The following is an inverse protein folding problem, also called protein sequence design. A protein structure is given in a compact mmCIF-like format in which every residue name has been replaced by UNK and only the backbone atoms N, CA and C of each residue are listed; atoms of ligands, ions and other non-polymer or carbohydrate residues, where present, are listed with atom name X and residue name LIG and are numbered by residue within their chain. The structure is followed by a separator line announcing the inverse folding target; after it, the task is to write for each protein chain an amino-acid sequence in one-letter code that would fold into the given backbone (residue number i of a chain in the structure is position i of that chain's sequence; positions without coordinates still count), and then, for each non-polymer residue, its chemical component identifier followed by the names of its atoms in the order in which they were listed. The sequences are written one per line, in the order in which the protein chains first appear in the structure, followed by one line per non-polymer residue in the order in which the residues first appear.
data_IF_230646342028
#
_entry.id   IF_230646342028
#
_cell.length_a   1.000
_cell.length_b   1.000
_cell.length_c   1.000
_cell.angle_alpha   90.00
_cell.angle_beta   90.00
_cell.angle_gamma   90.00
#
_symmetry.space_group_name_H-M   'P 1'
#
loop_
_entity.id
_entity.type
_entity.pdbx_description
1 polymer ?
#
# COMPACT_ATOMS: atom_id res chain seq x y z
N UNK A 1 18.89 -14.15 -4.60
CA UNK A 1 20.25 -13.52 -4.30
C UNK A 1 21.10 -13.77 -2.91
N UNK A 2 20.56 -14.81 -2.01
CA UNK A 2 20.82 -15.17 -0.98
C UNK A 2 21.59 -16.77 -1.46
N UNK A 3 20.87 -17.78 -2.45
CA UNK A 3 21.16 -18.95 -2.78
C UNK A 3 22.57 -18.88 -3.31
N UNK A 4 23.16 -18.06 -4.14
CA UNK A 4 24.38 -18.59 -4.74
C UNK A 4 25.51 -17.65 -3.75
N UNK A 5 26.04 -18.37 -3.67
CA UNK A 5 27.16 -18.73 -2.79
C UNK A 5 28.67 -18.39 -3.33
N UNK A 6 29.62 -17.61 -2.60
CA UNK A 6 30.94 -18.14 -3.16
C UNK A 6 31.28 -19.36 -2.95
N UNK A 7 32.54 -19.84 -3.84
CA UNK A 7 33.16 -20.96 -3.73
C UNK A 7 33.27 -21.77 -2.32
N UNK A 8 33.96 -20.87 -1.48
CA UNK A 8 33.98 -21.56 -0.24
C UNK A 8 32.68 -21.93 1.02
N UNK A 9 31.53 -21.16 0.16
CA UNK A 9 30.58 -21.27 0.86
C UNK A 9 30.28 -19.75 2.35
N UNK A 10 31.17 -19.01 2.16
CA UNK A 10 31.15 -18.78 3.47
C UNK A 10 30.46 -17.15 2.79
N UNK A 11 30.50 -16.76 1.77
CA UNK A 11 29.57 -15.71 1.58
C UNK A 11 28.50 -15.60 0.39
N UNK A 12 27.42 -14.84 0.31
CA UNK A 12 26.23 -14.87 -0.12
C UNK A 12 26.53 -13.66 -1.69
N UNK A 13 26.08 -13.66 -2.69
CA UNK A 13 25.97 -12.86 -3.76
C UNK A 13 25.54 -11.41 -3.41
N UNK A 14 23.93 -11.72 -1.84
CA UNK A 14 23.61 -10.63 -1.58
C UNK A 14 24.35 -10.06 -0.65
N UNK A 15 25.84 -10.22 0.08
CA UNK A 15 27.03 -9.94 1.58
C UNK A 15 28.00 -9.45 0.26
N UNK A 16 27.83 -9.83 -1.11
CA UNK A 16 29.11 -8.75 -2.31
C UNK A 16 28.62 -7.36 -2.60
N UNK A 17 27.08 -7.95 -2.58
CA UNK A 17 26.46 -6.43 -3.48
C UNK A 17 26.58 -5.73 -1.76
N UNK A 18 26.44 -5.64 -0.57
CA UNK A 18 26.26 -4.98 0.87
C UNK A 18 27.37 -4.06 0.72
N UNK A 19 28.43 -5.56 0.41
CA UNK A 19 30.08 -4.72 0.90
C UNK A 19 30.63 -3.68 -0.44
N UNK A 20 30.13 -4.22 -1.38
CA UNK A 20 29.98 -3.12 -2.81
C UNK A 20 29.51 -1.57 -2.32
N UNK A 21 28.32 -1.89 -2.16
CA UNK A 21 27.56 -0.64 -2.10
C UNK A 21 28.16 -0.03 -0.68
N UNK A 22 28.74 -0.66 0.50
CA UNK A 22 29.29 0.22 1.42
C UNK A 22 30.34 0.86 0.99
N UNK A 23 31.53 0.43 0.23
CA UNK A 23 32.79 0.85 -0.54
C UNK A 23 32.36 1.92 -1.28
N UNK A 24 31.43 1.36 -2.23
CA UNK A 24 31.84 2.45 -3.73
C UNK A 24 30.94 3.17 -3.47
N UNK A 25 29.30 3.20 -3.02
CA UNK A 25 28.33 3.83 -3.04
C UNK A 25 27.62 4.03 -1.71
N UNK A 26 28.10 4.64 -0.79
CA UNK A 26 27.93 4.52 0.61
C UNK A 26 26.89 5.63 0.78
N UNK A 27 26.24 6.47 -0.20
CA UNK A 27 25.13 7.47 -0.06
C UNK A 27 23.82 6.37 -0.16
N UNK A 28 23.82 5.28 -0.85
CA UNK A 28 22.66 4.13 -0.80
C UNK A 28 23.11 3.23 0.39
N UNK A 29 23.74 3.24 1.39
CA UNK A 29 24.00 2.12 1.82
C UNK A 29 22.69 2.04 3.20
N UNK A 30 21.64 2.99 3.00
CA UNK A 30 20.50 2.89 4.43
C UNK A 30 19.60 3.21 3.40
N UNK A 31 18.90 2.90 1.92
CA UNK A 31 17.87 2.90 0.98
C UNK A 31 16.67 2.42 2.05
N UNK A 32 16.75 1.37 2.53
CA UNK A 32 15.99 0.72 3.17
C UNK A 32 14.73 2.13 4.08
N UNK A 33 15.45 3.07 4.65
CA UNK A 33 15.15 4.07 5.48
C UNK A 33 14.10 4.86 4.84
N UNK A 34 14.08 4.40 3.18
CA UNK A 34 13.25 5.39 2.45
C UNK A 34 11.97 4.55 2.41
N UNK A 35 11.67 3.17 3.01
CA UNK A 35 11.08 1.99 2.66
C UNK A 35 10.09 2.18 4.02
N UNK A 36 9.33 2.83 4.50
CA UNK A 36 8.70 2.80 5.41
C UNK A 36 7.29 2.04 5.90
N UNK A 37 6.65 1.49 4.57
CA UNK A 37 5.34 0.82 5.01
C UNK A 37 5.18 -0.53 4.90
N UNK A 38 6.27 -0.64 4.02
CA UNK A 38 6.46 -1.75 3.59
C UNK A 38 5.56 -3.29 4.13
N UNK A 39 5.91 -3.61 5.29
CA UNK A 39 5.41 -4.55 5.76
C UNK A 39 3.80 -4.42 6.15
N UNK A 40 3.16 -2.90 6.51
CA UNK A 40 1.83 -3.08 6.91
C UNK A 40 1.17 -3.25 5.69
N UNK A 41 2.01 -2.53 4.42
CA UNK A 41 1.18 -2.47 2.94
C UNK A 41 1.13 -4.38 2.67
N UNK A 42 2.03 -5.13 2.71
CA UNK A 42 2.10 -6.41 2.46
C UNK A 42 0.97 -6.77 3.11
N UNK A 43 0.55 -6.83 4.42
CA UNK A 43 -0.89 -7.37 4.98
C UNK A 43 -2.42 -6.37 4.49
N UNK A 44 -2.41 -5.45 3.43
CA UNK A 44 -3.49 -5.19 2.95
C UNK A 44 -3.81 -5.58 2.04
N UNK A 45 -5.43 -6.21 1.80
CA UNK A 45 -6.44 -6.47 0.98
C UNK A 45 -6.47 -5.05 0.02
N UNK A 46 -6.12 -5.01 -0.78
CA UNK A 46 -6.34 -3.40 -1.86
C UNK A 46 -7.88 -3.86 -1.96
N UNK A 47 -8.18 -4.62 -2.72
CA UNK A 47 -9.19 -4.76 -3.03
C UNK A 47 -10.58 -4.57 -2.07
N UNK A 48 -10.67 -5.54 -0.63
CA UNK A 48 -11.61 -5.20 0.21
C UNK A 48 -11.28 -3.99 0.19
N UNK A 49 -10.14 -3.29 0.59
CA UNK A 49 -10.75 -1.78 1.05
C UNK A 49 -11.47 -0.81 -0.04
N UNK A 50 -11.25 -1.17 -1.24
CA UNK A 50 -11.76 -0.82 -2.48
C UNK A 50 -13.35 -1.05 -2.45
N UNK A 51 -13.80 -2.12 -2.30
CA UNK A 51 -14.80 -2.48 -1.89
C UNK A 51 -15.42 -1.67 -0.81
N UNK A 52 -15.67 -1.87 0.11
CA UNK A 52 -16.00 -1.50 1.89
C UNK A 52 -16.02 0.41 1.33
N UNK A 53 -14.77 0.99 1.03
CA UNK A 53 -15.11 2.02 0.56
C UNK A 53 -16.52 2.56 -0.65
N UNK A 54 -16.27 1.39 -1.46
CA UNK A 54 -17.39 1.49 -2.35
C UNK A 54 -18.93 1.90 -1.76
N UNK A 55 -18.93 0.66 -0.79
CA UNK A 55 -20.47 0.36 -0.37
C UNK A 55 -20.56 1.39 0.61
N UNK A 56 -19.75 2.17 1.48
CA UNK A 56 -20.01 3.47 2.30
C UNK A 56 -20.40 4.84 1.29
N UNK A 57 -20.21 4.18 0.34
CA UNK A 57 -20.70 5.74 -1.07
C UNK A 57 -21.83 5.40 -1.09
N UNK A 58 -21.92 4.00 -1.49
CA UNK A 58 -23.94 3.51 -1.86
C UNK A 58 -24.39 3.63 -0.53
N UNK A 59 -23.97 3.34 0.74
CA UNK A 59 -25.16 3.65 2.01
C UNK A 59 -25.01 5.12 2.67
N UNK A 60 -24.26 5.95 2.14
CA UNK A 60 -24.18 7.49 2.00
C UNK A 60 -25.29 8.00 1.66
N UNK A 61 -25.38 7.15 -0.38
CA UNK A 61 -26.16 7.95 -0.48
C UNK A 61 -28.24 7.69 -0.34
N UNK A 62 -28.29 6.24 0.41
CA UNK A 62 -29.45 5.83 1.36
C UNK A 62 -29.83 6.61 2.41
N UNK A 63 -28.55 7.18 3.53
CA UNK A 63 -28.71 8.23 4.45
C UNK A 63 -29.17 9.61 3.52
N UNK A 64 -28.64 9.98 3.04
CA UNK A 64 -28.99 11.07 2.09
C UNK A 64 -30.81 11.06 1.60
N UNK A 65 -31.08 10.19 1.13
CA UNK A 65 -32.49 9.80 0.54
C UNK A 65 -33.49 9.78 2.03
N UNK A 66 -33.26 9.16 2.77
CA UNK A 66 -34.05 8.93 3.92
C UNK A 66 -34.52 10.07 4.92
N UNK A 67 -33.00 10.64 4.47
CA UNK A 67 -33.13 12.33 5.50
C UNK A 67 -34.16 13.46 4.56
N UNK A 68 -34.09 13.33 3.46
CA UNK A 68 -34.94 14.13 2.76
C UNK A 68 -36.13 14.05 2.50
N UNK A 69 -36.84 12.62 2.56
CA UNK A 69 -38.05 11.96 2.87
C UNK A 69 -38.11 12.44 4.39
N UNK A 70 -37.38 12.58 5.28
CA UNK A 70 -38.00 12.96 6.61
C UNK A 70 -37.01 14.18 6.76
N UNK A 71 -37.48 15.54 6.48
CA UNK A 71 -36.69 16.32 6.99
C UNK A 71 -36.79 17.04 8.37
N UNK A 72 -37.34 16.65 9.47
CA UNK A 72 -37.41 17.27 10.39
C UNK A 72 -36.83 15.88 11.36
N UNK A 73 -35.96 15.03 10.61
CA UNK A 73 -35.13 14.24 11.82
C UNK A 73 -33.36 14.92 11.15
N UNK A 74 -33.29 15.84 12.47
CA UNK A 74 -32.21 16.77 12.73
C UNK A 74 -31.16 15.67 13.00
N UNK A 75 -31.24 14.44 13.65
CA UNK A 75 -29.54 13.30 13.88
C UNK A 75 -29.37 13.49 12.40
N UNK A 76 -30.33 12.72 11.38
CA UNK A 76 -29.71 12.28 10.42
C UNK A 76 -28.93 13.27 9.00
N UNK A 77 -29.61 14.57 9.42
CA UNK A 77 -28.66 16.05 8.92
C UNK A 77 -27.27 16.12 9.26
N UNK A 78 -27.52 16.06 10.98
CA UNK A 78 -26.22 16.26 11.77
C UNK A 78 -24.83 15.15 11.35
N UNK A 79 -25.72 13.81 11.39
CA UNK A 79 -24.62 12.93 10.56
C UNK A 79 -24.18 13.22 9.24
N UNK A 80 -25.16 13.28 7.88
CA UNK A 80 -24.87 13.65 7.01
C UNK A 80 -23.67 14.85 7.14
N UNK A 81 -23.88 16.37 7.63
CA UNK A 81 -23.07 17.13 7.54
C UNK A 81 -21.80 16.98 7.99
N UNK A 82 -21.30 16.16 9.46
CA UNK A 82 -20.18 15.47 9.82
C UNK A 82 -19.26 14.50 9.00
N UNK A 83 -20.15 13.78 8.68
CA UNK A 83 -19.46 12.49 8.13
C UNK A 83 -19.37 12.66 6.04
N UNK A 84 -20.26 13.52 5.55
CA UNK A 84 -20.17 13.45 3.91
C UNK A 84 -18.60 13.47 3.56
N UNK A 85 -17.88 14.61 4.12
CA UNK A 85 -16.68 15.04 3.43
C UNK A 85 -15.47 14.35 4.29
N UNK A 86 -15.64 13.72 5.15
CA UNK A 86 -15.04 12.40 5.15
C UNK A 86 -14.90 11.32 4.45
N UNK A 87 -15.82 10.83 4.08
CA UNK A 87 -16.15 9.71 3.03
C UNK A 87 -15.81 10.70 2.17
N UNK A 88 -15.43 11.30 0.95
CA UNK A 88 -15.12 12.16 0.58
C UNK A 88 -13.99 12.02 -0.01
N UNK A 89 -13.35 12.41 1.07
CA UNK A 89 -11.69 12.37 1.07
C UNK A 89 -11.29 11.17 1.09
N UNK A 90 -11.76 10.24 1.88
CA UNK A 90 -11.45 8.55 2.15
C UNK A 90 -12.23 8.33 0.62
N UNK A 91 -13.10 8.23 -0.55
CA UNK A 91 -12.67 7.82 -1.81
C UNK A 91 -11.72 8.61 -2.89
N UNK A 92 -11.50 9.75 -2.43
CA UNK A 92 -9.71 10.41 -2.98
C UNK A 92 -8.84 9.66 -2.65
N UNK A 93 -8.41 9.36 -1.07
CA UNK A 93 -7.60 8.77 -1.10
C UNK A 93 -7.45 7.31 -1.49
N UNK A 94 -8.60 6.41 -1.29
CA UNK A 94 -8.50 5.21 -1.92
C UNK A 94 -8.35 4.98 -3.34
N UNK A 95 -8.96 5.67 -4.03
CA UNK A 95 -8.68 5.95 -5.66
C UNK A 95 -6.77 6.40 -5.86
N UNK A 96 -6.37 7.46 -5.13
CA UNK A 96 -4.65 7.54 -5.23
C UNK A 96 -3.90 6.07 -4.96
N UNK A 97 -4.50 5.83 -4.09
CA UNK A 97 -4.10 4.25 -3.13
C UNK A 97 -3.54 3.18 -4.28
N UNK A 98 -4.82 3.56 -4.92
CA UNK A 98 -4.99 2.47 -6.10
C UNK A 98 -4.18 2.13 -7.64
N UNK A 99 -4.00 4.09 -7.84
CA UNK A 99 -3.53 4.57 -8.55
C UNK A 99 -2.07 4.05 -8.46
N UNK A 100 -1.45 5.14 -7.72
CA UNK A 100 0.06 4.75 -6.48
C UNK A 100 0.33 3.27 -6.85
N UNK A 101 -0.37 2.21 -6.02
CA UNK A 101 -0.04 0.84 -6.52
C UNK A 101 0.14 0.44 -7.66
N UNK A 102 -0.85 0.69 -8.66
CA UNK A 102 -0.74 0.42 -10.28
C UNK A 102 0.12 0.63 -10.79
N UNK A 103 0.87 2.02 -10.21
CA UNK A 103 2.19 2.45 -11.23
C UNK A 103 3.46 1.65 -10.28
N UNK A 104 3.62 1.86 -9.24
CA UNK A 104 4.43 1.31 -8.36
C UNK A 104 4.74 -0.47 -9.09
N UNK A 105 3.41 -1.29 -9.31
CA UNK A 105 3.62 -3.00 -9.78
C UNK A 105 4.10 -2.72 -11.50
N UNK A 106 3.59 -1.57 -12.13
CA UNK A 106 3.49 -1.50 -13.50
C UNK A 106 5.42 -1.50 -13.65
N UNK A 107 5.42 -0.24 -12.97
CA UNK A 107 7.57 0.04 -12.99
C UNK A 107 8.33 -0.96 -12.56
N UNK A 108 7.56 -1.98 -11.36
CA UNK A 108 8.34 -2.99 -11.37
C UNK A 108 8.26 -4.21 -12.26
N UNK A 109 7.66 -4.58 -13.58
CA UNK A 109 6.88 -4.77 -14.92
C UNK A 109 6.18 -5.73 -14.38
N UNK A 110 5.45 -5.73 -13.20
CA UNK A 110 4.32 -7.02 -12.65
C UNK A 110 2.85 -6.13 -13.65
N UNK A 111 2.28 -7.30 -13.40
CA UNK A 111 0.66 -6.62 -13.74
C UNK A 111 -0.31 -6.83 -12.39
N UNK A 112 -0.42 -5.55 -12.01
CA UNK A 112 -1.32 -4.96 -11.24
C UNK A 112 -2.77 -5.74 -11.01
N UNK A 113 -3.61 -6.05 -12.05
CA UNK A 113 -4.67 -7.15 -12.01
C UNK A 113 -3.90 -8.57 -10.85
N UNK A 114 -2.77 -9.30 -10.94
CA UNK A 114 -2.89 -10.47 -10.71
C UNK A 114 -1.61 -10.56 -9.90
N UNK A 115 -1.01 -9.11 -9.68
CA UNK A 115 -0.44 -9.14 -8.11
C UNK A 115 -0.60 -8.21 -7.18
N UNK A 116 -1.59 -8.41 -5.63
CA UNK A 116 -1.80 -7.62 -5.37
C UNK A 116 -0.77 -7.51 -4.06
N UNK A 117 -1.05 -6.59 -3.13
CA UNK A 117 0.02 -6.11 -2.00
C UNK A 117 0.88 -6.74 -1.43
N UNK A 118 0.13 -8.22 -0.93
CA UNK A 118 0.40 -9.40 -0.64
C UNK A 118 1.38 -10.14 -1.07
N UNK A 119 1.46 -10.10 -2.44
CA UNK A 119 2.46 -10.44 -3.06
C UNK A 119 3.51 -9.91 -3.40
N UNK A 120 3.01 -8.84 -3.67
CA UNK A 120 4.20 -7.55 -4.28
C UNK A 120 5.29 -6.70 -2.90
N UNK A 121 4.91 -6.77 -2.22
CA UNK A 121 5.49 -5.99 -0.93
C UNK A 121 6.25 -7.28 -0.50
N UNK A 122 6.17 -8.40 0.00
CA UNK A 122 7.28 -9.20 0.76
C UNK A 122 8.52 -9.36 -0.02
N UNK A 123 8.39 -9.27 -1.50
CA UNK A 123 9.63 -9.44 -1.91
C UNK A 123 10.46 -7.92 -1.76
N UNK A 124 10.36 -7.10 -1.63
CA UNK A 124 11.03 -6.24 -1.05
C UNK A 124 11.40 -6.48 0.83
N UNK A 125 10.50 -6.68 1.23
CA UNK A 125 10.56 -6.90 2.91
C UNK A 125 11.63 -8.14 3.08
N UNK A 126 11.66 -8.93 2.45
CA UNK A 126 12.43 -9.93 2.30
C UNK A 126 13.63 -9.95 2.56
N UNK A 127 13.89 -8.99 0.92
CA UNK A 127 15.55 -7.93 0.43
C UNK A 127 15.92 -7.16 1.62
N UNK A 128 14.87 -6.42 2.15
CA UNK A 128 15.70 -5.53 2.83
C UNK A 128 15.93 -6.16 4.14
N UNK A 129 14.83 -7.39 4.86
CA UNK A 129 16.09 -7.99 5.93
C UNK A 129 16.88 -8.93 6.08
N UNK A 130 17.03 -9.32 4.21
CA UNK A 130 18.23 -10.07 3.79
C UNK A 130 19.51 -9.43 3.93
N UNK A 131 19.44 -8.29 3.58
CA UNK A 131 20.00 -6.85 3.41
C UNK A 131 20.65 -6.25 4.38
N UNK A 132 20.18 -5.77 5.55
CA UNK A 132 20.46 -5.39 7.20
C UNK A 132 21.03 -6.54 7.26
#
# INVERSE_FOLDING_TARGET
LSDTKSTDRKLTLLHYIALVIKQKYSNIATFWSELHFIEKAAAVSLENVLLDVKEMGHNMELVKRESSMHEHNMVLKDFLSQNEGKLEKLQKDSRTAQATYNKAVEYFGENPKTTPPSVFFPVFVRFVKSYR
#
